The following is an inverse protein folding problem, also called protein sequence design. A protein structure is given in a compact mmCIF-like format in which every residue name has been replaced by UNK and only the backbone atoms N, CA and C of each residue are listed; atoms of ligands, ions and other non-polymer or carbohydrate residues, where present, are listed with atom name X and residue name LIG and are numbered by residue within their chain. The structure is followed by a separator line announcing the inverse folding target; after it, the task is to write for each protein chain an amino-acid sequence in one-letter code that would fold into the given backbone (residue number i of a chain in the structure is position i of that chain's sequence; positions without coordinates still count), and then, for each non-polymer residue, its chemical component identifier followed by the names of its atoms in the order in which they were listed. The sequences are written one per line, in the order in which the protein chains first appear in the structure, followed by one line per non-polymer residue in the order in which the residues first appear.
data_IF_503646271261
#
_entry.id   IF_503646271261
#
_cell.length_a   1.000
_cell.length_b   1.000
_cell.length_c   1.000
_cell.angle_alpha   90.00
_cell.angle_beta   90.00
_cell.angle_gamma   90.00
#
_symmetry.space_group_name_H-M   'P 1'
#
loop_
_entity.id
_entity.type
_entity.pdbx_description
1 polymer ?
#
# COMPACT_ATOMS: atom_id res chain seq x y z
N UNK A 1 10.87 6.22 -15.95
CA UNK A 1 9.88 5.11 -16.36
C UNK A 1 8.59 5.66 -16.40
N UNK A 2 7.76 5.64 -17.24
CA UNK A 2 6.20 6.16 -17.02
C UNK A 2 5.76 5.41 -15.84
N UNK A 3 6.21 6.56 -14.63
CA UNK A 3 6.93 6.29 -13.63
C UNK A 3 5.57 6.09 -12.30
N UNK A 4 5.60 4.94 -12.04
CA UNK A 4 4.32 4.91 -10.75
C UNK A 4 4.00 5.88 -10.00
N UNK A 5 3.69 6.30 -9.63
CA UNK A 5 3.00 7.79 -9.39
C UNK A 5 3.08 7.56 -7.68
N UNK A 6 3.85 8.23 -7.03
CA UNK A 6 4.04 7.79 -5.12
C UNK A 6 2.78 8.60 -4.76
N UNK A 7 2.36 9.70 -5.14
CA UNK A 7 1.09 9.98 -4.43
C UNK A 7 0.04 8.91 -5.04
N UNK A 8 -0.26 8.18 -6.14
CA UNK A 8 -1.25 6.61 -6.30
C UNK A 8 -1.01 5.68 -5.30
N UNK A 9 0.58 5.91 -5.09
CA UNK A 9 0.69 4.21 -4.13
C UNK A 9 0.58 4.67 -2.86
N UNK A 10 0.87 6.46 -2.52
CA UNK A 10 -0.15 6.51 -0.78
C UNK A 10 -1.25 6.44 -0.85
N UNK A 11 -1.86 6.97 -1.86
CA UNK A 11 -3.24 6.80 -1.90
C UNK A 11 -3.96 5.44 -1.76
N UNK A 12 -3.52 4.90 -2.21
CA UNK A 12 -3.66 3.02 -2.16
C UNK A 12 -3.21 2.50 -1.10
N UNK A 13 -2.32 2.30 -0.63
CA UNK A 13 -1.77 2.40 0.95
C UNK A 13 -2.25 1.90 1.81
N UNK A 14 -3.03 4.31 1.55
CA UNK A 14 -4.33 4.15 2.73
C UNK A 14 -4.99 3.85 2.78
N UNK A 15 -5.92 3.67 1.68
CA UNK A 15 -7.44 2.80 1.49
C UNK A 15 -7.04 1.73 1.98
N UNK A 16 -6.33 0.39 1.44
CA UNK A 16 -6.10 -0.50 2.33
C UNK A 16 -5.83 -0.74 3.37
N UNK A 17 -5.03 0.19 4.08
CA UNK A 17 -4.97 0.12 5.49
C UNK A 17 -6.55 0.79 6.21
N UNK A 18 -7.58 1.48 5.79
CA UNK A 18 -9.09 1.85 6.10
C UNK A 18 -9.62 0.59 6.16
N UNK A 19 -9.55 -0.35 4.61
CA UNK A 19 -10.01 -1.43 4.65
C UNK A 19 -10.09 -2.44 5.60
N UNK A 20 -8.47 -2.44 5.80
CA UNK A 20 -8.24 -3.64 6.93
C UNK A 20 -8.69 -3.47 8.26
N UNK A 21 -8.90 -2.07 8.84
CA UNK A 21 -9.35 -1.67 9.88
C UNK A 21 -10.99 -1.46 9.90
N UNK A 22 -12.00 -1.72 8.55
CA UNK A 22 -13.19 -2.38 8.72
C UNK A 22 -12.91 -3.77 8.97
N UNK A 23 -12.22 -4.25 8.46
CA UNK A 23 -12.42 -5.66 8.48
C UNK A 23 -12.22 -6.40 9.52
N UNK A 24 -11.49 -5.86 10.40
CA UNK A 24 -11.25 -5.93 11.77
C UNK A 24 -12.22 -5.65 12.85
N UNK A 25 -12.59 -4.50 12.56
CA UNK A 25 -14.01 -3.70 13.24
C UNK A 25 -15.02 -5.07 13.21
N UNK A 26 -15.34 -5.85 11.98
CA UNK A 26 -16.40 -6.47 11.33
C UNK A 26 -16.22 -7.65 11.05
N UNK A 27 -15.18 -8.12 11.95
CA UNK A 27 -14.45 -9.62 11.92
C UNK A 27 -14.33 -10.18 11.18
N UNK A 28 -14.15 -9.73 9.69
CA UNK A 28 -14.04 -10.60 8.52
C UNK A 28 -13.27 -10.94 8.23
N UNK A 29 -12.55 -12.33 8.50
CA UNK A 29 -11.13 -12.66 8.63
C UNK A 29 -11.04 -12.79 6.71
N UNK A 30 -12.04 -13.27 6.01
CA UNK A 30 -10.93 -12.93 4.96
C UNK A 30 -10.56 -11.80 4.25
N UNK A 31 -11.39 -10.72 4.64
CA UNK A 31 -10.71 -9.60 4.43
C UNK A 31 -9.48 -8.91 4.86
N UNK A 32 -9.37 -9.83 6.40
CA UNK A 32 -8.52 -9.26 6.70
C UNK A 32 -7.15 -9.85 6.41
N UNK A 33 -7.48 -11.13 5.45
CA UNK A 33 -6.39 -11.75 5.21
C UNK A 33 -6.08 -10.91 3.54
N UNK A 34 -6.42 -10.48 2.86
CA UNK A 34 -6.70 -9.68 1.52
C UNK A 34 -5.83 -8.58 2.10
N UNK A 35 -6.43 -8.07 2.77
CA UNK A 35 -5.39 -6.50 2.90
C UNK A 35 -4.12 -6.40 3.79
N UNK A 36 -4.34 -7.69 4.51
CA UNK A 36 -2.43 -7.68 5.19
C UNK A 36 -1.92 -8.13 3.98
N UNK A 37 -2.36 -8.79 3.29
CA UNK A 37 -1.58 -9.44 2.41
C UNK A 37 -1.27 -8.19 1.19
N UNK A 38 -2.06 -7.34 0.96
CA UNK A 38 -1.81 -6.69 -0.12
C UNK A 38 -1.01 -5.19 0.33
N UNK A 39 -0.76 -5.12 1.72
CA UNK A 39 -0.23 -4.04 2.26
C UNK A 39 1.34 -4.13 2.40
N UNK A 40 2.00 -5.48 2.49
CA UNK A 40 2.77 -5.73 2.20
C UNK A 40 3.78 -5.30 0.74
N UNK A 41 3.20 -5.61 -0.04
CA UNK A 41 3.88 -5.44 -1.36
C UNK A 41 3.76 -4.00 -2.24
N UNK A 42 3.01 -3.53 -1.55
CA UNK A 42 2.11 -1.94 -1.60
C UNK A 42 3.91 -1.13 -0.95
N UNK A 43 3.73 -1.51 0.37
CA UNK A 43 4.98 -1.12 1.01
C UNK A 43 6.45 -0.61 0.57
N UNK A 44 6.40 -1.93 0.40
CA UNK A 44 7.98 -2.60 -0.62
C UNK A 44 7.97 -1.63 -2.07
N UNK A 45 6.82 -1.48 -2.85
CA UNK A 45 6.55 -0.47 -4.33
C UNK A 45 6.95 1.43 -3.50
N UNK A 46 6.96 1.64 -2.28
CA UNK A 46 6.66 2.94 -1.83
C UNK A 46 8.22 3.13 -1.44
N UNK A 47 8.87 1.95 -1.11
CA UNK A 47 10.14 2.09 -0.89
C UNK A 47 10.98 2.03 -1.88
N UNK A 48 10.88 1.71 -3.10
CA UNK A 48 11.86 1.97 -4.34
C UNK A 48 11.29 2.83 -4.97
N UNK A 49 9.72 3.15 -4.84
CA UNK A 49 10.30 4.65 -5.55
C UNK A 49 10.97 5.83 -4.81
N UNK A 50 10.72 5.78 -3.48
CA UNK A 50 11.72 6.83 -2.86
C UNK A 50 12.84 6.16 -2.96
N UNK A 51 13.41 5.65 -2.96
CA UNK A 51 14.76 4.87 -3.20
C UNK A 51 15.24 5.51 -4.91
N UNK A 52 14.31 5.14 -5.52
CA UNK A 52 14.48 5.46 -7.16
C UNK A 52 14.76 7.16 -7.17
N UNK A 53 13.89 8.36 -6.45
CA UNK A 53 13.85 9.23 -6.40
C UNK A 53 15.42 9.84 -6.21
N UNK A 54 15.80 9.36 -4.93
CA UNK A 54 17.11 9.27 -4.48
C UNK A 54 18.21 9.95 -5.50
N UNK A 55 18.29 8.77 -6.06
CA UNK A 55 19.12 7.83 -7.11
C UNK A 55 19.51 9.20 -8.43
N UNK A 56 18.20 10.01 -8.40
CA UNK A 56 17.82 10.68 -9.31
C UNK A 56 17.88 11.90 -8.70
N UNK A 57 18.54 12.38 -8.20
CA UNK A 57 18.73 13.02 -7.42
C UNK A 57 20.60 14.20 -7.26
#
# INVERSE_FOLDING_TARGET
MEGIDKAEVDEVIVKAFLELKRAIDTHSKASVELYSSALLPLTMLRREIVADERDST
#
